data_IF_824812166166
#
_entry.id   IF_824812166166
#
_cell.length_a   1.000
_cell.length_b   1.000
_cell.length_c   1.000
_cell.angle_alpha   90.00
_cell.angle_beta   90.00
_cell.angle_gamma   90.00
#
_symmetry.space_group_name_H-M   'P 1'
#
loop_
_entity.id
_entity.type
_entity.pdbx_description
1 polymer ?
#
# COMPACT_ATOMS: atom_id res chain seq x y z
N UNK A 1 24.22 -75.85 -26.47
CA UNK A 1 23.85 -74.60 -26.85
C UNK A 1 22.73 -73.99 -25.83
N UNK A 2 23.52 -73.02 -25.48
CA UNK A 2 22.93 -72.52 -24.37
C UNK A 2 22.20 -71.01 -24.90
N UNK A 3 20.52 -71.03 -24.65
CA UNK A 3 20.27 -69.62 -25.07
C UNK A 3 20.07 -68.83 -23.72
N UNK A 4 20.80 -67.95 -23.82
CA UNK A 4 20.35 -66.66 -22.87
C UNK A 4 19.88 -65.90 -23.06
N UNK A 5 18.42 -66.04 -22.83
CA UNK A 5 17.34 -64.28 -22.82
C UNK A 5 17.82 -63.38 -22.03
N UNK A 6 18.14 -62.25 -22.65
CA UNK A 6 17.79 -60.65 -22.06
C UNK A 6 16.91 -60.40 -21.91
N UNK A 7 16.04 -60.19 -20.47
CA UNK A 7 14.71 -59.39 -20.33
C UNK A 7 15.28 -58.31 -20.67
N UNK A 8 14.92 -57.04 -21.53
CA UNK A 8 15.29 -55.67 -20.91
C UNK A 8 13.72 -54.95 -20.80
N UNK A 9 14.15 -54.66 -19.23
CA UNK A 9 12.59 -53.60 -18.99
C UNK A 9 13.13 -52.31 -19.47
N UNK A 10 11.95 -52.10 -20.57
CA UNK A 10 11.77 -50.88 -20.34
C UNK A 10 11.27 -49.89 -19.36
N UNK A 11 11.86 -48.56 -18.59
CA UNK A 11 11.30 -47.95 -17.73
C UNK A 11 10.44 -46.61 -18.88
N UNK A 12 9.32 -47.12 -18.89
CA UNK A 12 8.40 -45.93 -19.32
C UNK A 12 7.91 -44.81 -18.16
N UNK A 13 8.99 -44.03 -17.88
CA UNK A 13 8.44 -42.62 -17.34
C UNK A 13 7.29 -42.33 -17.51
N UNK A 14 6.13 -42.43 -16.99
CA UNK A 14 4.73 -41.41 -17.34
C UNK A 14 5.11 -40.03 -16.82
N UNK A 15 5.94 -38.82 -17.63
CA UNK A 15 5.78 -37.61 -17.40
C UNK A 15 4.57 -36.58 -16.97
N UNK A 16 3.52 -36.77 -15.73
CA UNK A 16 2.82 -36.25 -15.66
C UNK A 16 2.73 -34.68 -16.17
N UNK A 17 2.47 -34.38 -16.84
CA UNK A 17 2.53 -32.61 -17.66
C UNK A 17 1.56 -32.17 -16.32
N UNK A 18 2.41 -31.18 -15.17
CA UNK A 18 1.52 -30.54 -14.30
C UNK A 18 0.55 -29.51 -14.98
N UNK A 19 -0.40 -29.59 -15.12
CA UNK A 19 -1.41 -28.22 -15.52
C UNK A 19 -0.68 -26.51 -15.20
N UNK A 20 -0.31 -26.26 -16.60
CA UNK A 20 0.28 -25.34 -16.70
C UNK A 20 -0.57 -24.08 -16.23
N UNK A 21 -0.41 -23.29 -14.87
CA UNK A 21 -1.02 -22.29 -14.43
C UNK A 21 -0.46 -20.72 -14.28
N UNK A 22 -1.75 -20.10 -14.80
CA UNK A 22 -1.35 -18.75 -14.87
C UNK A 22 -1.83 -17.90 -13.80
N UNK A 23 -1.62 -16.37 -13.47
CA UNK A 23 -2.39 -15.82 -12.71
C UNK A 23 -1.79 -14.40 -12.53
N UNK A 24 -2.30 -12.49 -12.83
CA UNK A 24 -2.30 -11.89 -12.81
C UNK A 24 -3.07 -11.25 -11.96
N UNK A 25 -2.39 -10.50 -11.71
CA UNK A 25 -3.37 -8.97 -10.61
C UNK A 25 -3.07 -7.82 -11.05
N UNK A 26 -4.51 -7.26 -11.64
CA UNK A 26 -4.56 -5.79 -12.18
C UNK A 26 -4.08 -4.87 -10.82
N UNK A 27 -2.49 -4.90 -10.91
CA UNK A 27 -2.06 -3.92 -9.40
C UNK A 27 -1.48 -2.33 -10.72
N UNK A 28 -2.09 -1.18 -10.51
CA UNK A 28 -1.94 0.21 -10.46
C UNK A 28 -0.42 0.51 -11.21
N UNK A 29 -0.29 0.83 -12.33
CA UNK A 29 1.33 1.29 -12.35
C UNK A 29 1.35 2.52 -12.58
N UNK A 30 2.60 2.74 -12.42
CA UNK A 30 3.09 4.48 -12.50
C UNK A 30 4.70 4.07 -12.56
N UNK A 31 5.33 5.54 -13.33
CA UNK A 31 6.97 5.19 -13.28
C UNK A 31 7.16 6.18 -11.99
N UNK A 32 8.51 5.64 -11.53
CA UNK A 32 8.94 6.82 -10.31
C UNK A 32 9.18 7.83 -10.80
N UNK A 33 9.37 8.67 -12.17
CA UNK A 33 9.37 9.63 -12.65
C UNK A 33 7.83 10.27 -13.49
N UNK A 34 7.18 10.31 -12.81
CA UNK A 34 5.52 10.44 -13.16
C UNK A 34 5.87 11.64 -14.28
N UNK A 35 6.64 12.59 -14.15
CA UNK A 35 6.65 14.11 -15.34
C UNK A 35 7.81 13.47 -15.95
N UNK A 36 8.23 12.17 -15.90
CA UNK A 36 9.70 11.94 -16.90
C UNK A 36 10.80 13.02 -16.81
N UNK A 37 10.57 13.41 -15.42
CA UNK A 37 11.73 13.75 -14.76
C UNK A 37 12.56 12.98 -13.79
N UNK A 38 14.19 12.55 -14.43
CA UNK A 38 14.62 11.78 -13.40
C UNK A 38 15.77 12.64 -12.24
N UNK A 39 15.61 13.83 -12.23
CA UNK A 39 16.44 14.09 -11.27
C UNK A 39 15.89 13.54 -9.84
N UNK A 40 16.53 14.32 -8.90
CA UNK A 40 16.04 13.91 -7.24
C UNK A 40 14.94 15.08 -7.51
N UNK A 41 13.76 14.37 -6.60
CA UNK A 41 14.07 12.83 -5.86
C UNK A 41 13.29 11.73 -6.52
N UNK A 42 13.20 11.95 -7.67
CA UNK A 42 12.56 10.60 -8.51
C UNK A 42 13.68 9.60 -8.91
N UNK A 43 14.85 10.19 -8.75
CA UNK A 43 16.33 8.93 -9.23
C UNK A 43 16.01 7.74 -8.28
N UNK A 44 15.77 7.96 -6.77
CA UNK A 44 16.00 7.43 -5.47
C UNK A 44 14.38 7.13 -5.17
N UNK A 45 13.45 6.98 -5.88
CA UNK A 45 11.83 6.95 -5.77
C UNK A 45 11.35 5.33 -5.83
N UNK A 46 12.34 4.30 -6.27
CA UNK A 46 11.65 3.22 -6.73
C UNK A 46 10.91 2.28 -5.37
N UNK A 47 11.73 2.54 -4.34
CA UNK A 47 10.43 2.26 -3.13
C UNK A 47 9.22 2.68 -2.23
N UNK A 48 9.31 4.08 -2.48
CA UNK A 48 8.12 4.51 -2.75
C UNK A 48 7.01 4.66 -3.88
N UNK A 49 7.79 4.32 -4.76
CA UNK A 49 6.61 4.05 -6.27
C UNK A 49 6.04 2.50 -5.87
N UNK A 50 7.13 1.99 -5.84
CA UNK A 50 6.61 0.21 -5.28
C UNK A 50 5.46 0.27 -4.11
N UNK A 51 5.42 0.99 -3.40
CA UNK A 51 4.84 0.69 -2.21
C UNK A 51 3.21 1.75 -2.36
N UNK A 52 3.34 3.01 -3.27
CA UNK A 52 2.67 3.77 -3.57
C UNK A 52 1.70 2.82 -4.52
N UNK A 53 2.24 1.44 -5.90
CA UNK A 53 1.50 0.67 -6.47
C UNK A 53 0.53 -0.74 -5.55
N UNK A 54 0.96 -0.45 -4.88
CA UNK A 54 0.64 -1.41 -3.97
C UNK A 54 -0.71 -1.01 -2.99
N UNK A 55 -0.55 -0.13 -2.51
CA UNK A 55 -1.18 0.82 -1.63
C UNK A 55 -2.69 1.18 -2.50
N UNK A 56 -2.49 1.27 -3.90
CA UNK A 56 -3.89 1.86 -5.03
C UNK A 56 -4.27 0.33 -5.38
N UNK A 57 -3.31 -0.66 -4.98
CA UNK A 57 -4.25 -1.85 -5.39
C UNK A 57 -4.79 -2.67 -4.70
N UNK A 58 -4.56 -2.28 -2.84
CA UNK A 58 -5.55 -2.64 -2.08
C UNK A 58 -6.91 -1.67 -2.05
N UNK A 59 -5.74 -0.23 -2.09
CA UNK A 59 -7.55 0.96 -2.23
C UNK A 59 -8.51 0.71 -3.59
N UNK A 60 -8.21 -0.04 -3.76
CA UNK A 60 -8.83 -0.01 -5.99
C UNK A 60 -8.82 0.97 -6.39
N UNK A 61 -7.70 2.16 -6.25
CA UNK A 61 -7.59 3.16 -6.97
C UNK A 61 -6.69 3.09 -7.98
N UNK A 62 -6.96 4.11 -9.26
CA UNK A 62 -6.03 4.13 -10.31
C UNK A 62 -5.31 5.62 -10.53
N UNK A 63 -3.99 5.23 -10.95
CA UNK A 63 -2.90 6.31 -11.09
C UNK A 63 -3.28 7.26 -12.38
N UNK A 64 -3.37 8.78 -12.07
CA UNK A 64 -2.71 9.74 -12.82
C UNK A 64 -1.41 9.96 -12.57
N UNK A 65 -1.10 10.97 -13.22
CA UNK A 65 0.70 11.61 -13.32
C UNK A 65 0.27 12.01 -12.09
N UNK A 66 -0.51 13.17 -11.92
CA UNK A 66 -1.11 13.76 -10.50
C UNK A 66 -0.92 13.46 -9.15
N UNK A 67 -1.86 11.74 -8.92
CA UNK A 67 -1.80 11.20 -8.10
C UNK A 67 -0.41 10.41 -7.91
N UNK A 68 0.38 10.04 -8.80
CA UNK A 68 1.32 9.19 -8.23
C UNK A 68 2.30 10.30 -7.90
N UNK A 69 2.59 11.18 -8.29
CA UNK A 69 3.71 12.20 -7.85
C UNK A 69 3.11 12.37 -6.12
N UNK A 70 1.56 12.79 -5.79
CA UNK A 70 1.94 12.82 -4.26
C UNK A 70 1.27 12.27 -3.99
N UNK A 71 1.15 10.63 -4.14
CA UNK A 71 1.56 9.55 -3.02
C UNK A 71 3.13 9.29 -3.33
N UNK A 72 3.81 9.05 -4.47
CA UNK A 72 5.39 8.93 -4.23
C UNK A 72 6.45 10.62 -3.21
N UNK A 73 5.69 11.51 -3.58
CA UNK A 73 6.38 13.10 -2.71
C UNK A 73 5.84 12.35 -0.89
N UNK A 74 4.69 11.90 -0.79
CA UNK A 74 4.16 11.59 0.64
C UNK A 74 4.69 11.17 1.76
N UNK A 75 4.98 9.46 0.43
CA UNK A 75 5.66 8.79 1.24
C UNK A 75 7.20 8.63 1.33
N UNK A 76 7.96 9.44 0.31
CA UNK A 76 9.45 10.57 0.85
C UNK A 76 9.24 11.07 1.73
N UNK A 77 8.40 12.06 2.44
CA UNK A 77 8.04 13.02 3.44
C UNK A 77 7.93 12.02 4.82
N UNK A 78 6.85 11.04 4.69
CA UNK A 78 7.30 10.01 6.05
C UNK A 78 8.70 9.18 6.03
N UNK A 79 9.31 8.87 4.87
CA UNK A 79 10.44 8.19 5.18
C UNK A 79 11.25 9.41 5.80
N UNK A 80 11.59 10.69 5.75
CA UNK A 80 12.22 11.55 5.99
C UNK A 80 12.03 11.82 7.19
N UNK A 81 10.41 12.03 7.47
CA UNK A 81 10.22 12.42 9.08
C UNK A 81 10.58 11.29 10.11
N UNK A 82 10.32 10.47 9.65
CA UNK A 82 10.19 8.77 10.52
C UNK A 82 12.09 8.73 10.99
N UNK A 83 12.90 8.67 9.57
CA UNK A 83 13.97 7.73 9.45
C UNK A 83 15.44 9.11 9.74
N UNK A 84 14.93 10.24 8.86
CA UNK A 84 15.85 11.40 8.07
C UNK A 84 16.10 10.97 6.56
N UNK A 85 16.94 11.65 6.06
CA UNK A 85 17.51 11.41 5.09
C UNK A 85 17.93 10.76 4.42
N UNK A 86 17.37 9.96 3.41
CA UNK A 86 17.88 8.58 2.82
C UNK A 86 17.67 8.53 1.62
N UNK A 87 18.44 7.74 0.30
CA UNK A 87 18.09 7.36 -0.59
C UNK A 87 17.58 6.82 -0.91
N UNK A 88 18.01 5.21 -0.58
CA UNK A 88 17.63 4.06 -0.81
C UNK A 88 17.52 3.13 0.93
N UNK A 89 16.77 2.31 0.50
CA UNK A 89 16.14 1.30 1.72
C UNK A 89 16.25 -0.16 1.70
N UNK A 90 16.52 -0.61 2.75
CA UNK A 90 16.61 -2.15 2.92
C UNK A 90 14.87 -2.68 3.30
N UNK A 91 14.85 -3.99 2.66
CA UNK A 91 13.61 -4.60 3.14
C UNK A 91 12.98 -4.69 4.31
N UNK A 92 13.55 -4.62 5.17
CA UNK A 92 13.41 -4.89 6.82
C UNK A 92 12.77 -2.52 6.88
N UNK A 93 13.37 -1.66 6.50
CA UNK A 93 12.93 -0.35 6.40
C UNK A 93 11.43 -0.29 5.52
N UNK A 94 11.99 -1.32 4.21
CA UNK A 94 10.36 -0.64 3.77
C UNK A 94 9.32 -1.57 4.54
N UNK A 95 9.16 -2.25 4.48
CA UNK A 95 8.56 -3.14 6.09
C UNK A 95 7.91 -2.46 7.08
N UNK A 96 8.83 -1.72 7.59
CA UNK A 96 8.71 -0.99 8.87
C UNK A 96 7.93 0.16 8.53
N UNK A 97 7.83 1.00 7.02
CA UNK A 97 7.15 2.16 7.00
C UNK A 97 6.00 1.53 6.66
N UNK A 98 5.50 0.43 5.85
CA UNK A 98 4.10 -0.41 5.55
C UNK A 98 3.34 -0.04 6.50
N UNK A 99 3.92 -1.00 7.70
CA UNK A 99 3.35 -1.51 9.05
C UNK A 99 3.16 -0.28 9.92
N UNK A 100 3.84 0.52 9.80
CA UNK A 100 3.19 1.98 10.82
C UNK A 100 3.00 2.89 10.00
N UNK A 101 2.97 2.95 8.74
CA UNK A 101 1.94 4.39 7.84
C UNK A 101 0.73 3.72 7.15
N UNK A 102 0.65 2.89 6.93
CA UNK A 102 0.00 2.06 5.69
C UNK A 102 -1.57 1.69 6.02
N UNK A 103 -2.37 1.68 5.98
CA UNK A 103 -3.49 0.36 6.03
C UNK A 103 -3.88 -1.24 5.96
N UNK A 104 -2.52 -1.65 5.21
CA UNK A 104 -2.50 -3.21 4.71
C UNK A 104 -0.87 -3.27 5.83
N UNK A 105 0.25 -4.42 5.51
CA UNK A 105 0.82 -5.18 6.02
C UNK A 105 2.05 -5.40 5.21
N UNK A 106 3.13 -5.86 5.66
CA UNK A 106 4.00 -6.25 5.06
C UNK A 106 5.31 -7.00 6.02
N UNK A 107 5.64 -8.40 5.38
CA UNK A 107 6.19 -9.12 5.85
C UNK A 107 7.40 -9.46 5.28
N UNK A 108 8.70 -9.88 6.00
CA UNK A 108 10.13 -9.90 4.79
C UNK A 108 9.77 -11.81 4.82
N UNK A 109 10.23 -12.05 3.77
CA UNK A 109 10.81 -13.38 3.60
C UNK A 109 11.99 -13.52 2.87
N UNK A 110 13.03 -14.23 3.67
CA UNK A 110 14.40 -14.38 3.42
C UNK A 110 14.18 -15.97 2.86
N UNK A 111 15.15 -15.50 1.66
CA UNK A 111 15.30 -16.68 0.81
C UNK A 111 13.59 -17.22 0.05
N UNK A 112 13.01 -16.75 -0.29
CA UNK A 112 11.24 -16.88 -0.86
C UNK A 112 12.15 -18.13 -1.93
N UNK A 113 10.93 -19.25 -2.20
CA UNK A 113 11.01 -20.01 -3.25
C UNK A 113 10.35 -19.52 -4.10
N UNK A 114 10.00 -19.79 -5.82
CA UNK A 114 9.33 -20.22 -6.71
C UNK A 114 7.48 -19.97 -5.90
N UNK A 115 7.26 -21.42 -5.52
CA UNK A 115 6.23 -21.09 -5.21
C UNK A 115 5.40 -20.27 -3.82
N UNK A 116 6.68 -19.66 -3.00
CA UNK A 116 5.92 -18.85 -1.51
C UNK A 116 5.97 -17.92 -2.45
N UNK A 117 6.24 -17.21 -3.94
CA UNK A 117 5.94 -15.88 -4.27
C UNK A 117 4.61 -16.13 -4.98
N UNK A 118 4.29 -17.28 -5.81
CA UNK A 118 3.24 -17.67 -6.67
C UNK A 118 1.97 -17.68 -5.25
N UNK A 119 2.35 -18.40 -4.52
CA UNK A 119 1.37 -18.55 -2.99
C UNK A 119 0.75 -17.53 -3.02
N UNK A 120 1.44 -15.79 -3.22
CA UNK A 120 1.06 -14.74 -2.44
C UNK A 120 0.64 -14.30 -4.07
N UNK A 121 0.50 -14.34 -4.73
CA UNK A 121 -0.37 -14.02 -6.15
C UNK A 121 -1.57 -14.69 -5.88
N UNK A 122 -1.33 -15.91 -6.15
CA UNK A 122 -2.61 -17.04 -5.77
C UNK A 122 -3.91 -16.52 -4.49
N UNK A 123 -3.25 -16.13 -3.59
CA UNK A 123 -3.89 -15.16 -2.44
C UNK A 123 -4.42 -13.82 -2.88
N UNK A 124 -3.98 -13.11 -3.90
CA UNK A 124 -3.91 -11.65 -4.27
C UNK A 124 -3.12 -10.76 -3.82
N UNK A 125 -2.08 -11.25 -2.99
CA UNK A 125 -1.48 -10.10 -2.25
C UNK A 125 0.09 -10.37 -3.54
N UNK A 126 -0.23 -8.90 -3.84
CA UNK A 126 1.39 -9.04 -5.00
C UNK A 126 2.55 -8.49 -3.70
N UNK A 127 3.71 -8.72 -4.48
CA UNK A 127 4.80 -8.80 -3.62
C UNK A 127 5.88 -7.79 -4.36
N UNK A 128 6.35 -6.89 -2.64
CA UNK A 128 7.41 -6.17 -3.59
C UNK A 128 9.13 -6.84 -3.41
N UNK A 129 9.75 -6.32 -4.08
CA UNK A 129 11.03 -7.27 -4.41
C UNK A 129 12.48 -6.45 -4.59
N UNK A 130 13.06 -6.19 -3.70
CA UNK A 130 14.51 -5.39 -3.83
C UNK A 130 15.46 -6.16 -4.62
N UNK A 131 15.95 -5.49 -5.64
CA UNK A 131 16.80 -6.05 -6.37
C UNK A 131 18.09 -5.74 -6.44
N UNK A 132 19.15 -6.46 -7.25
CA UNK A 132 20.45 -5.64 -7.44
C UNK A 132 19.82 -5.41 -9.14
N UNK A 133 19.95 -4.20 -9.32
CA UNK A 133 19.16 -4.17 -10.66
C UNK A 133 19.79 -4.44 -12.14
N UNK A 134 21.16 -4.47 -12.10
CA UNK A 134 21.78 -5.19 -13.04
C UNK A 134 21.68 -6.42 -13.39
N UNK A 135 20.82 -7.00 -12.69
CA UNK A 135 20.79 -8.68 -12.86
C UNK A 135 19.32 -8.77 -13.02
N UNK A 136 18.55 -7.66 -13.63
CA UNK A 136 17.11 -8.06 -13.99
C UNK A 136 17.46 -8.35 -15.64
N UNK A 137 18.13 -7.65 -16.20
CA UNK A 137 19.21 -7.50 -17.80
C UNK A 137 17.78 -6.73 -18.34
N UNK A 138 16.72 -5.72 -17.90
CA UNK A 138 15.88 -5.00 -18.94
C UNK A 138 16.45 -4.14 -20.25
N UNK A 139 16.31 -4.27 -21.14
CA UNK A 139 16.72 -4.18 -22.26
C UNK A 139 16.40 -2.49 -22.13
N UNK A 140 15.66 -1.57 -21.46
CA UNK A 140 15.16 -0.64 -21.19
C UNK A 140 15.93 0.40 -20.42
N UNK A 141 16.65 -0.44 -19.69
CA UNK A 141 17.71 0.65 -18.57
C UNK A 141 19.29 0.87 -19.26
N UNK A 142 19.39 1.99 -18.90
CA UNK A 142 20.52 2.93 -19.25
C UNK A 142 21.50 2.19 -18.68
N UNK A 143 22.79 2.16 -19.21
CA UNK A 143 24.03 1.40 -18.60
C UNK A 143 23.59 0.02 -17.94
N UNK A 144 23.00 -0.94 -18.44
CA UNK A 144 22.52 -2.28 -17.81
C UNK A 144 22.04 -2.09 -16.81
N UNK A 145 21.13 -1.20 -15.81
CA UNK A 145 20.69 -1.19 -14.56
C UNK A 145 21.32 -0.19 -13.95
N UNK A 146 20.35 -0.03 -12.46
CA UNK A 146 20.79 0.76 -11.61
C UNK A 146 21.64 -0.50 -10.51
N UNK A 147 22.35 0.07 -9.29
CA UNK A 147 23.13 -0.62 -8.52
C UNK A 147 21.98 -1.54 -7.80
N UNK A 148 21.20 -0.75 -7.06
CA UNK A 148 19.96 -0.95 -6.48
C UNK A 148 18.41 -0.83 -7.51
N UNK A 149 17.58 -1.43 -6.60
CA UNK A 149 15.91 -1.16 -7.46
C UNK A 149 15.29 -1.91 -6.35
N UNK A 150 13.87 -1.64 -7.05
CA UNK A 150 12.30 -2.37 -6.89
C UNK A 150 11.78 -2.80 -7.20
N UNK A 151 10.66 -3.49 -7.74
CA UNK A 151 9.94 -3.79 -8.37
C UNK A 151 8.72 -4.86 -8.02
N UNK A 152 7.21 -4.29 -8.17
CA UNK A 152 6.09 -5.32 -7.78
C UNK A 152 5.82 -6.38 -8.73
N UNK A 153 5.83 -7.80 -8.21
CA UNK A 153 5.73 -9.25 -8.89
C UNK A 153 4.05 -9.17 -8.52
N UNK A 154 3.60 -9.12 -9.40
CA UNK A 154 1.58 -8.82 -9.74
C UNK A 154 1.27 -10.27 -10.45
N UNK A 155 1.95 -11.12 -10.95
CA UNK A 155 1.61 -12.18 -11.55
C UNK A 155 2.92 -13.32 -12.42
N UNK A 156 2.25 -14.32 -12.67
CA UNK A 156 3.11 -15.64 -12.78
C UNK A 156 2.53 -16.35 -14.09
N UNK A 157 2.97 -17.35 -15.24
CA UNK A 157 2.88 -17.61 -16.25
C UNK A 157 3.74 -18.97 -16.29
N UNK A 158 3.05 -19.76 -15.90
CA UNK A 158 4.06 -21.41 -16.07
C UNK A 158 3.67 -21.92 -17.34
N UNK A 159 3.27 -21.47 -18.21
CA UNK A 159 3.83 -21.85 -19.38
C UNK A 159 5.27 -21.62 -20.08
N UNK A 160 5.31 -20.43 -19.90
CA UNK A 160 6.30 -19.48 -20.25
C UNK A 160 7.34 -19.27 -19.20
N UNK A 161 7.36 -19.87 -18.28
CA UNK A 161 8.24 -19.83 -17.00
C UNK A 161 8.46 -18.18 -17.13
N UNK A 162 7.38 -17.47 -16.72
CA UNK A 162 7.75 -15.84 -16.56
C UNK A 162 6.98 -15.36 -15.15
N UNK A 163 7.55 -13.89 -14.54
CA UNK A 163 6.93 -13.17 -13.49
C UNK A 163 6.34 -12.14 -14.61
N UNK A 164 5.18 -11.61 -14.02
CA UNK A 164 4.32 -10.25 -14.45
C UNK A 164 4.39 -9.42 -13.26
N UNK A 165 5.10 -8.19 -13.55
CA UNK A 165 6.07 -7.19 -12.71
C UNK A 165 5.17 -5.71 -13.07
N UNK A 166 5.56 -4.62 -12.40
CA UNK A 166 5.50 -3.45 -12.20
C UNK A 166 6.73 -2.75 -12.42
N UNK A 167 7.25 -2.55 -12.93
CA UNK A 167 8.76 -1.87 -13.19
C UNK A 167 8.94 -0.43 -13.63
N UNK A 168 9.09 0.23 -12.03
CA UNK A 168 8.92 1.43 -11.73
C UNK A 168 10.11 2.10 -12.72
N UNK A 169 11.08 1.38 -13.11
CA UNK A 169 12.40 1.95 -13.70
C UNK A 169 12.10 2.53 -14.70
N UNK A 170 11.17 2.31 -15.93
CA UNK A 170 11.28 2.90 -17.08
C UNK A 170 9.34 2.60 -17.67
N UNK A 171 9.36 3.77 -18.95
CA UNK A 171 7.83 3.51 -19.45
C UNK A 171 7.27 2.36 -19.64
N UNK A 172 8.25 1.49 -19.94
CA UNK A 172 7.45 0.19 -20.51
C UNK A 172 7.17 -0.80 -19.38
N UNK A 173 7.09 -0.43 -18.15
CA UNK A 173 7.02 -1.15 -16.93
C UNK A 173 6.22 -2.00 -16.45
N UNK A 174 4.63 -1.44 -17.60
CA UNK A 174 3.14 -2.03 -16.74
C UNK A 174 3.33 -3.19 -17.36
N UNK A 175 2.94 -4.71 -16.56
CA UNK A 175 2.94 -5.84 -17.21
C UNK A 175 4.38 -6.40 -17.30
N UNK A 176 5.32 -5.83 -17.41
CA UNK A 176 6.66 -6.42 -17.98
C UNK A 176 7.08 -7.53 -17.24
N UNK A 177 7.40 -8.36 -18.37
CA UNK A 177 7.40 -9.90 -18.09
C UNK A 177 9.22 -9.92 -18.06
N UNK A 178 9.68 -10.90 -17.03
CA UNK A 178 10.94 -11.53 -16.93
C UNK A 178 10.56 -12.96 -16.65
N UNK A 179 11.84 -13.56 -17.18
CA UNK A 179 11.65 -15.31 -16.62
C UNK A 179 11.68 -15.71 -14.80
N UNK A 180 11.45 -16.64 -14.69
CA UNK A 180 11.90 -16.99 -12.90
C UNK A 180 13.22 -17.09 -12.67
N UNK A 181 14.25 -17.43 -13.62
CA UNK A 181 15.28 -17.50 -13.52
C UNK A 181 15.83 -15.98 -13.22
N UNK A 182 15.65 -15.32 -13.96
CA UNK A 182 15.69 -13.66 -13.94
C UNK A 182 15.25 -13.18 -12.60
N UNK A 183 14.79 -12.99 -12.84
CA UNK A 183 13.90 -12.99 -10.98
C UNK A 183 14.77 -12.87 -9.97
N UNK A 184 14.83 -14.63 -10.26
CA UNK A 184 15.32 -15.09 -8.45
C UNK A 184 16.18 -14.99 -8.23
N UNK A 185 17.62 -14.38 -9.89
CA UNK A 185 18.65 -14.67 -9.40
C UNK A 185 19.10 -12.71 -9.71
N UNK A 186 18.12 -11.50 -9.68
CA UNK A 186 18.07 -10.45 -9.08
C UNK A 186 18.25 -9.86 -7.95
N UNK A 187 16.69 -10.92 -7.43
CA UNK A 187 16.55 -10.99 -5.78
C UNK A 187 17.70 -10.43 -4.99
N UNK A 188 17.66 -9.52 -4.16
CA UNK A 188 19.11 -9.21 -3.41
C UNK A 188 18.35 -7.89 -2.33
N UNK A 189 18.82 -7.40 -1.37
CA UNK A 189 18.33 -6.58 -0.56
C UNK A 189 19.37 -5.62 -0.53
N UNK A 190 18.89 -4.52 0.11
CA UNK A 190 19.79 -3.17 -0.62
C UNK A 190 20.85 -3.09 0.40
N UNK A 191 22.27 -3.05 -0.13
CA UNK A 191 23.66 -3.01 0.79
C UNK A 191 24.26 -1.63 0.00
N UNK A 192 24.57 -0.58 1.16
CA UNK A 192 25.24 0.51 0.67
C UNK A 192 26.16 0.32 0.54
N UNK A 193 27.30 1.43 -0.40
CA UNK A 193 28.51 1.09 -0.94
C UNK A 193 28.35 0.38 -2.38
N UNK A 194 27.48 0.40 -3.12
CA UNK A 194 27.04 -0.87 -4.65
C UNK A 194 27.13 -2.23 -3.83
N UNK A 195 26.48 -2.69 -2.71
CA UNK A 195 26.70 -3.86 -2.32
C UNK A 195 25.65 -4.81 -2.57
N UNK A 196 24.57 -4.55 -3.35
CA UNK A 196 23.36 -4.81 -2.99
C UNK A 196 23.48 -6.53 -3.66
N UNK A 197 24.38 -6.49 -4.72
CA UNK A 197 24.35 -8.45 -4.89
C UNK A 197 25.02 -9.12 -3.97
N UNK A 198 25.02 -8.60 -2.80
CA UNK A 198 25.96 -9.78 -1.93
C UNK A 198 24.48 -9.40 -0.48
N UNK A 199 23.67 -8.75 -1.12
CA UNK A 199 22.25 -8.82 0.09
C UNK A 199 21.72 -9.86 0.36
N UNK A 200 21.08 -10.28 1.48
CA UNK A 200 20.16 -11.67 1.16
C UNK A 200 19.13 -11.53 0.48
N UNK A 201 18.89 -12.53 -0.26
CA UNK A 201 17.49 -12.39 -1.03
C UNK A 201 16.52 -12.52 -0.70
N UNK A 202 15.69 -11.40 -0.78
CA UNK A 202 14.86 -10.95 0.38
C UNK A 202 13.86 -10.27 -0.44
N UNK A 203 12.14 -10.99 -0.38
CA UNK A 203 10.75 -10.70 -0.94
C UNK A 203 10.14 -9.90 0.47
N UNK A 204 9.73 -9.12 -0.02
CA UNK A 204 8.36 -8.40 1.15
C UNK A 204 6.89 -9.06 0.30
N UNK A 205 6.43 -9.78 1.42
CA UNK A 205 5.03 -10.10 1.30
C UNK A 205 4.11 -9.40 1.66
N UNK A 206 3.11 -9.39 0.90
CA UNK A 206 2.08 -7.56 1.41
C UNK A 206 0.44 -8.71 1.82
N UNK A 207 0.03 -7.90 3.07
CA UNK A 207 -1.04 -8.73 3.31
C UNK A 207 -2.36 -6.89 3.16
N UNK A 208 -3.62 -7.61 3.21
CA UNK A 208 -4.75 -6.43 3.25
C UNK A 208 -4.86 -6.38 4.44
N UNK A 209 -4.86 -6.97 5.73
CA UNK A 209 -5.09 -7.36 6.85
C UNK A 209 -3.94 -6.68 8.06
N UNK A 210 -4.12 -5.67 8.99
CA UNK A 210 -3.51 -5.57 9.71
C UNK A 210 -3.45 -5.68 11.77
N UNK A 211 -2.97 -7.11 10.83
CA UNK A 211 -3.06 -8.15 12.00
C UNK A 211 -1.90 -7.72 13.30
N UNK A 212 -0.77 -8.07 12.67
CA UNK A 212 0.35 -7.86 13.41
C UNK A 212 0.40 -6.08 14.43
N UNK A 213 -0.10 -5.20 13.86
CA UNK A 213 0.28 -3.82 13.78
C UNK A 213 -1.03 -2.95 13.97
N UNK A 214 -1.93 -3.52 14.15
CA UNK A 214 -3.54 -2.94 14.79
C UNK A 214 -2.82 -1.81 16.13
N UNK A 215 -2.77 -2.48 16.81
CA UNK A 215 -2.42 -1.78 18.42
C UNK A 215 -1.14 -1.14 18.08
N UNK A 216 -0.51 -0.62 17.16
CA UNK A 216 0.75 0.30 17.39
C UNK A 216 0.31 1.70 17.10
N UNK A 217 0.79 2.80 17.68
CA UNK A 217 0.50 4.21 17.13
C UNK A 217 2.01 4.39 16.84
N UNK A 218 2.02 4.95 15.91
CA UNK A 218 3.54 5.50 15.13
C UNK A 218 3.71 6.82 15.20
N UNK A 219 3.00 7.01 15.20
CA UNK A 219 3.10 9.03 15.14
C UNK A 219 3.24 9.82 17.10
N UNK A 220 2.32 8.53 17.89
CA UNK A 220 2.83 8.77 19.07
C UNK A 220 2.03 10.12 19.58
N UNK A 221 0.66 10.14 19.33
CA UNK A 221 -0.24 10.55 19.45
C UNK A 221 -1.11 10.61 20.36
N UNK A 222 -1.29 9.15 20.68
CA UNK A 222 -2.14 8.39 22.28
C UNK A 222 -3.02 7.63 20.72
N UNK A 223 -3.86 7.56 19.53
CA UNK A 223 -4.39 7.04 18.95
C UNK A 223 -3.81 5.73 18.30
N UNK A 224 -4.03 4.52 18.61
CA UNK A 224 -3.48 2.97 18.06
C UNK A 224 -4.47 3.31 16.52
N UNK A 225 -3.31 2.78 15.63
CA UNK A 225 -3.89 2.49 14.23
C UNK A 225 -5.26 1.77 13.71
N UNK A 226 -5.44 0.73 14.23
CA UNK A 226 -6.85 0.43 14.03
C UNK A 226 -7.57 1.51 14.24
N UNK A 227 -7.75 2.57 15.27
CA UNK A 227 -8.61 3.33 15.20
C UNK A 227 -8.57 4.65 15.00
N UNK A 228 -6.92 4.57 14.14
CA UNK A 228 -7.06 5.89 12.85
C UNK A 228 -7.62 5.31 11.66
N UNK A 229 -7.79 3.91 11.51
CA UNK A 229 -8.41 3.55 10.04
C UNK A 229 -10.02 4.30 10.51
N UNK A 230 -10.05 3.54 11.75
CA UNK A 230 -11.80 4.08 12.01
C UNK A 230 -11.95 5.50 11.79
N UNK A 231 -11.73 5.92 12.39
CA UNK A 231 -11.68 7.39 12.76
C UNK A 231 -11.29 8.26 11.27
N UNK A 232 -10.60 7.31 10.14
CA UNK A 232 -10.26 8.45 8.58
C UNK A 232 -9.29 9.20 9.11
N UNK A 233 -8.33 9.29 10.41
CA UNK A 233 -7.02 9.92 10.81
C UNK A 233 -5.69 9.92 9.89
N UNK A 234 -4.48 10.25 9.91
CA UNK A 234 -3.36 10.47 8.83
C UNK A 234 -2.33 9.28 9.74
N UNK A 235 -2.19 8.22 9.88
CA UNK A 235 -1.26 7.28 10.26
C UNK A 235 -0.04 7.90 10.05
N UNK A 236 0.24 8.63 9.56
CA UNK A 236 1.74 9.52 9.52
C UNK A 236 1.99 10.77 10.22
N UNK A 237 0.72 10.98 10.82
CA UNK A 237 0.55 13.03 11.11
C UNK A 237 -0.24 12.68 12.87
N UNK A 238 0.51 13.06 13.93
CA UNK A 238 0.06 13.22 14.90
C UNK A 238 -1.07 14.23 14.96
N UNK A 239 -1.26 14.96 14.13
CA UNK A 239 -2.35 16.23 14.22
C UNK A 239 -3.17 16.08 12.52
N UNK A 240 -4.20 15.51 12.48
CA UNK A 240 -4.61 14.81 11.35
C UNK A 240 -5.37 16.15 10.11
N UNK A 241 -5.71 17.50 11.08
CA UNK A 241 -6.31 17.84 10.15
C UNK A 241 -5.58 19.80 10.26
N UNK A 242 -4.66 20.04 11.01
CA UNK A 242 -3.30 20.89 11.58
C UNK A 242 -4.07 21.90 12.25
N UNK A 243 -5.04 21.36 13.19
CA UNK A 243 -5.65 22.75 14.45
C UNK A 243 -4.60 22.84 15.36
N UNK A 244 -3.68 22.01 15.27
CA UNK A 244 -2.49 22.19 16.70
C UNK A 244 -2.76 21.46 18.02
N UNK A 245 -4.06 20.27 17.57
CA UNK A 245 -4.04 19.36 18.71
C UNK A 245 -4.08 18.05 18.21
N UNK A 246 -3.24 16.95 19.25
CA UNK A 246 -3.42 15.64 18.51
C UNK A 246 -4.33 14.96 18.51
N UNK A 247 -4.53 13.75 17.48
CA UNK A 247 -5.96 13.24 16.91
C UNK A 247 -6.30 12.40 18.45
N UNK A 248 -4.97 11.81 18.82
CA UNK A 248 -6.01 11.11 20.58
C UNK A 248 -6.12 11.44 21.59
N UNK A 249 -5.87 13.17 21.52
CA UNK A 249 -6.11 14.11 22.43
C UNK A 249 -7.67 14.81 22.07
N UNK A 250 -7.76 15.29 21.21
CA UNK A 250 -9.07 15.08 20.39
C UNK A 250 -10.39 14.36 20.98
N UNK A 251 -9.68 13.17 20.90
CA UNK A 251 -11.01 12.40 21.03
C UNK A 251 -11.00 11.76 22.03
N UNK A 252 -9.84 11.87 23.44
CA UNK A 252 -10.53 11.92 24.74
C UNK A 252 -10.76 13.12 25.35
N UNK A 253 -10.93 14.11 24.53
CA UNK A 253 -11.91 15.39 24.88
C UNK A 253 -12.79 15.31 24.30
N UNK A 254 -13.40 14.84 23.28
CA UNK A 254 -14.64 15.41 22.60
C UNK A 254 -14.54 15.96 21.16
N UNK A 255 -13.54 16.06 20.99
CA UNK A 255 -13.52 16.55 19.48
C UNK A 255 -13.05 15.72 18.38
N UNK A 256 -12.90 16.28 17.15
CA UNK A 256 -13.20 15.37 15.73
C UNK A 256 -11.40 15.69 15.33
N UNK A 257 -10.98 14.73 15.35
CA UNK A 257 -9.48 14.79 14.29
C UNK A 257 -9.09 15.18 13.17
N UNK A 258 -10.68 15.24 12.40
CA UNK A 258 -10.32 15.48 11.15
C UNK A 258 -11.07 17.01 10.20
N UNK A 259 -11.27 17.71 11.46
CA UNK A 259 -11.97 18.73 11.31
C UNK A 259 -12.02 19.95 12.25
N UNK A 260 -11.21 20.70 11.97
CA UNK A 260 -10.92 22.02 13.20
C UNK A 260 -12.06 22.42 13.78
N UNK A 261 -11.80 22.72 15.29
CA UNK A 261 -13.23 23.06 15.93
C UNK A 261 -14.53 21.97 15.92
N UNK A 262 -14.63 20.93 15.68
CA UNK A 262 -15.79 20.10 15.30
C UNK A 262 -16.18 19.14 17.11
N UNK A 263 -16.81 18.97 17.48
CA UNK A 263 -17.02 18.58 18.21
C UNK A 263 -17.41 17.07 17.92
N UNK A 264 -16.88 16.02 18.34
CA UNK A 264 -17.96 14.82 18.01
C UNK A 264 -18.97 14.57 18.40
N UNK A 265 -20.16 14.13 17.54
CA UNK A 265 -21.17 13.93 18.31
C UNK A 265 -22.13 15.29 18.34
N UNK A 266 -21.92 15.89 17.41
CA UNK A 266 -22.09 17.11 17.10
C UNK A 266 -23.84 17.52 16.48
N UNK A 267 -24.06 18.35 16.63
CA UNK A 267 -25.56 18.75 15.50
C UNK A 267 -24.97 19.75 14.91
N UNK A 268 -24.51 19.70 13.46
CA UNK A 268 -24.51 20.56 12.69
C UNK A 268 -25.45 20.87 11.35
N UNK A 269 -25.41 21.94 11.44
CA UNK A 269 -26.09 22.42 9.64
C UNK A 269 -24.97 23.37 8.95
N UNK A 270 -25.78 23.70 7.57
CA UNK A 270 -25.10 24.95 6.85
C UNK A 270 -25.59 25.85 7.23
N UNK A 271 -25.58 27.24 6.79
CA UNK A 271 -25.97 28.19 6.68
C UNK A 271 -27.15 28.47 6.06
N UNK A 272 -27.13 28.33 4.93
CA UNK A 272 -27.89 27.88 3.65
C UNK A 272 -28.88 26.72 3.83
N UNK A 273 -28.74 25.98 4.75
CA UNK A 273 -29.77 24.81 4.75
C UNK A 273 -30.69 24.63 6.26
N UNK A 274 -31.89 24.40 6.54
CA UNK A 274 -32.62 23.87 7.64
C UNK A 274 -32.16 22.85 8.08
N UNK A 275 -31.47 21.58 7.32
CA UNK A 275 -31.30 20.38 8.30
C UNK A 275 -30.17 20.30 8.91
N UNK A 276 -30.40 19.24 9.79
CA UNK A 276 -29.42 19.25 11.06
C UNK A 276 -28.60 17.85 11.04
N UNK A 277 -27.96 17.34 11.09
CA UNK A 277 -27.38 16.72 10.95
C UNK A 277 -26.15 16.33 12.25
N UNK A 278 -26.32 14.96 12.99
CA UNK A 278 -25.26 14.29 13.59
C UNK A 278 -24.41 14.44 13.35
N UNK A 279 -23.32 14.86 13.13
CA UNK A 279 -21.52 14.47 12.89
C UNK A 279 -20.88 13.81 13.80
N UNK A 280 -20.50 12.42 13.55
CA UNK A 280 -19.72 11.92 13.81
C UNK A 280 -18.56 10.72 13.12
N UNK A 281 -17.67 10.33 13.30
CA UNK A 281 -16.54 9.94 12.56
C UNK A 281 -16.39 9.75 11.20
N UNK A 282 -16.52 10.85 10.80
CA UNK A 282 -16.80 11.28 9.59
C UNK A 282 -17.85 11.43 8.60
N UNK A 283 -19.12 10.96 9.28
CA UNK A 283 -20.35 10.50 9.22
C UNK A 283 -21.28 11.27 9.09
N UNK A 284 -21.92 11.90 8.30
CA UNK A 284 -23.45 12.86 8.82
C UNK A 284 -24.42 12.20 8.74
N UNK A 285 -25.46 12.33 9.66
CA UNK A 285 -26.42 11.35 9.63
C UNK A 285 -27.64 12.78 9.40
N UNK A 286 -28.51 12.69 8.80
CA UNK A 286 -29.62 13.56 8.40
C UNK A 286 -30.49 13.22 9.94
N UNK A 287 -30.99 14.19 10.54
CA UNK A 287 -32.13 13.95 11.95
C UNK A 287 -33.30 14.58 10.78
N UNK A 288 -34.45 13.56 10.78
CA UNK A 288 -35.40 13.61 9.68
C UNK A 288 -36.47 14.74 10.15
N UNK A 289 -36.38 15.32 11.25
CA UNK A 289 -37.18 16.13 12.32
C UNK A 289 -36.75 17.09 13.59
N UNK A 290 -37.66 17.48 14.13
CA UNK A 290 -37.69 18.14 15.72
C UNK A 290 -38.14 16.90 16.76
N UNK A 291 -39.48 16.51 16.02
CA UNK A 291 -39.77 15.18 17.05
C UNK A 291 -38.47 14.50 17.29
N UNK A 292 -37.83 14.20 16.48
CA UNK A 292 -36.64 12.76 17.10
C UNK A 292 -35.53 13.68 17.52
N UNK A 293 -35.10 15.06 16.88
CA UNK A 293 -34.53 15.67 17.16
C UNK A 293 -34.55 16.02 19.13
N UNK A 294 -35.74 16.50 19.49
CA UNK A 294 -36.31 16.74 20.99
C UNK A 294 -35.93 15.00 21.37
N UNK A 295 -36.85 14.27 20.79
CA UNK A 295 -36.56 12.86 21.36
C UNK A 295 -35.29 11.99 22.17
N UNK A 296 -34.19 12.59 21.27
CA UNK A 296 -32.97 12.62 21.73
C UNK A 296 -31.78 13.19 22.88
N UNK A 297 -33.40 14.06 23.52
CA UNK A 297 -32.38 14.82 24.11
C UNK A 297 -32.10 16.25 23.64
N UNK A 298 -31.48 16.34 22.33
CA UNK A 298 -30.68 17.31 22.21
C UNK A 298 -31.24 18.80 21.97
N UNK A 299 -30.36 19.61 21.76
CA UNK A 299 -31.03 21.09 22.48
C UNK A 299 -30.37 22.10 20.75
N UNK A 300 -30.96 22.88 20.31
CA UNK A 300 -30.79 23.50 19.06
C UNK A 300 -29.44 24.65 19.20
N UNK A 301 -29.17 25.37 20.42
CA UNK A 301 -28.43 26.04 21.14
C UNK A 301 -26.62 25.03 20.76
N UNK A 302 -26.75 23.56 20.23
CA UNK A 302 -25.20 23.14 20.48
C UNK A 302 -25.50 22.62 19.03
N UNK A 303 -26.26 23.18 17.78
CA UNK A 303 -25.92 23.44 16.92
C UNK A 303 -24.76 24.16 16.32
N UNK A 304 -23.96 23.71 15.82
CA UNK A 304 -22.94 24.68 14.98
C UNK A 304 -23.12 24.89 13.24
N UNK A 305 -22.88 25.70 13.12
CA UNK A 305 -22.89 26.39 11.67
C UNK A 305 -21.95 26.15 11.26
N UNK A 306 -21.67 25.07 9.84
CA UNK A 306 -20.81 24.74 9.55
C UNK A 306 -20.12 25.24 7.98
N UNK A 307 -19.32 25.28 7.30
CA UNK A 307 -19.49 25.78 5.64
C UNK A 307 -20.05 24.66 4.59
N UNK A 308 -20.86 25.38 3.90
CA UNK A 308 -21.47 23.95 2.84
C UNK A 308 -20.29 23.06 2.37
N UNK A 309 -19.48 23.26 1.99
CA UNK A 309 -18.11 22.23 2.00
C UNK A 309 -17.98 21.41 2.50
N UNK A 310 -17.91 21.50 4.08
CA UNK A 310 -17.58 20.73 5.11
C UNK A 310 -18.43 19.60 5.30
N UNK A 311 -19.50 19.53 4.83
CA UNK A 311 -20.59 18.75 4.69
C UNK A 311 -20.69 17.74 2.93
N UNK A 312 -20.13 18.39 2.24
CA UNK A 312 -20.09 18.13 1.01
C UNK A 312 -18.65 16.72 1.30
N UNK A 313 -18.12 16.85 1.62
CA UNK A 313 -16.84 15.57 1.59
C UNK A 313 -17.18 14.87 3.10
N UNK A 314 -18.03 14.93 3.68
CA UNK A 314 -18.47 13.78 4.54
C UNK A 314 -19.50 12.68 3.93
N UNK A 315 -19.11 11.57 4.65
CA UNK A 315 -20.07 9.86 4.60
C UNK A 315 -21.67 10.35 5.13
N UNK A 316 -22.49 10.14 4.06
CA UNK A 316 -23.69 10.13 4.35
C UNK A 316 -24.38 9.14 5.10
N UNK A 317 -24.63 8.94 6.62
CA UNK A 317 -24.63 7.36 7.02
C UNK A 317 -26.28 7.16 6.92
N UNK A 318 -27.11 6.54 7.68
CA UNK A 318 -28.35 6.29 8.05
C UNK A 318 -29.43 7.71 8.37
N UNK A 319 -30.47 8.01 7.93
CA UNK A 319 -30.68 8.97 8.68
C UNK A 319 -32.07 8.33 9.82
N UNK A 320 -31.46 9.23 10.81
CA UNK A 320 -31.82 8.99 12.05
C UNK A 320 -33.77 9.82 12.07
N UNK A 321 -34.35 8.61 12.27
CA UNK A 321 -35.99 8.29 11.88
C UNK A 321 -36.66 8.71 13.08
N UNK A 322 -35.98 7.85 14.14
CA UNK A 322 -36.98 7.89 15.25
C UNK A 322 -35.77 7.96 16.31
#
# INVERSE_FOLDING_TARGET
MYFRYVILFFLFSLSFANPAFSKSLNVPFTVQAPDANWNQPWQDACEETVIAMVDYFYSKNTFTTGKAKEAILQMIKIKEKYLGTSLDENAETIALLINNFLTWEAYIRINPTLEDIKKEIDNNRPVIMPAHGKYLYNPYFQNGGPEYHSLVISGYDDEKQEFITQEPGTRHGLDFRYSYGNIMNAMHDFLPGGQTKFGDKTAIFTSPNITSSANDDADGDGLVKIKEIELKTLLWSYDSDNDGYRDGQEIEAGYSPISANALLGTLIKTPDSPMVYLFFNNTIRHILNEAVFISHGWKWFNIFTVPGNFIENLETGAEISQ
#
